data_IF_875219754997
#
_entry.id   IF_875219754997
#
_cell.length_a   1.000
_cell.length_b   1.000
_cell.length_c   1.000
_cell.angle_alpha   90.00
_cell.angle_beta   90.00
_cell.angle_gamma   90.00
#
_symmetry.space_group_name_H-M   'P 1'
#
loop_
_entity.id
_entity.type
_entity.pdbx_description
1 polymer ?
#
# COMPACT_ATOMS: atom_id res chain seq x y z
N UNK A 1 4.43 3.15 31.10
CA UNK A 1 4.12 3.71 30.10
C UNK A 1 3.86 2.26 29.20
N UNK A 2 3.06 2.21 28.64
CA UNK A 2 2.57 1.77 27.29
C UNK A 2 3.68 1.52 25.86
N UNK A 3 3.72 0.38 25.38
CA UNK A 3 4.45 0.75 24.24
C UNK A 3 3.59 0.10 22.71
N UNK A 4 2.61 0.18 23.48
CA UNK A 4 1.12 -0.40 22.11
C UNK A 4 0.48 1.26 21.79
N UNK A 5 0.75 1.44 20.49
CA UNK A 5 0.19 2.29 19.90
C UNK A 5 -1.13 1.94 18.98
N UNK A 6 -2.70 2.64 18.85
CA UNK A 6 -3.48 2.33 18.28
C UNK A 6 -3.36 3.72 17.33
N UNK A 7 -3.81 3.03 16.21
CA UNK A 7 -3.86 4.00 15.28
C UNK A 7 -4.97 3.95 14.77
N UNK A 8 -6.04 5.08 14.48
CA UNK A 8 -7.40 5.34 13.79
C UNK A 8 -7.22 5.76 12.41
N UNK A 9 -7.72 4.89 11.37
CA UNK A 9 -7.92 5.29 10.30
C UNK A 9 -8.63 6.42 9.86
N UNK A 10 -9.60 7.05 10.50
CA UNK A 10 -9.94 8.40 9.53
C UNK A 10 -9.50 9.85 10.97
N UNK A 11 -8.54 9.12 11.52
CA UNK A 11 -7.72 10.65 12.24
C UNK A 11 -6.56 10.57 12.23
N UNK A 12 -5.77 9.38 12.40
CA UNK A 12 -4.20 9.47 12.95
C UNK A 12 -4.06 9.46 11.85
N UNK A 13 -3.91 8.83 10.77
CA UNK A 13 -3.49 7.94 9.31
C UNK A 13 -2.83 9.33 8.37
N UNK A 14 -2.00 9.06 7.79
CA UNK A 14 -0.95 10.23 7.34
C UNK A 14 -1.63 9.82 5.53
N UNK A 15 -2.39 11.18 5.08
CA UNK A 15 -2.24 10.92 3.67
C UNK A 15 -1.19 10.89 3.01
N UNK A 16 -0.70 10.30 1.54
CA UNK A 16 0.00 9.84 0.62
C UNK A 16 0.00 10.17 -0.63
N UNK A 17 0.66 11.07 -1.43
CA UNK A 17 0.19 10.93 -2.64
C UNK A 17 0.41 9.57 -3.99
N UNK A 18 0.43 8.70 -3.39
CA UNK A 18 0.55 7.03 -4.07
C UNK A 18 -0.36 6.96 -4.91
N UNK A 19 -1.70 7.52 -5.12
CA UNK A 19 -2.53 7.19 -6.39
C UNK A 19 -3.12 7.97 -7.01
N UNK A 20 -3.88 8.06 -8.12
CA UNK A 20 -4.05 8.71 -9.32
C UNK A 20 -5.57 9.73 -8.15
N UNK A 21 -6.13 10.60 -8.80
CA UNK A 21 -7.02 11.45 -8.36
C UNK A 21 -8.04 10.94 -8.51
N UNK A 22 -8.58 10.84 -7.03
CA UNK A 22 -9.97 9.65 -6.84
C UNK A 22 -9.65 8.62 -6.32
N UNK A 23 -8.26 8.23 -6.05
CA UNK A 23 -8.01 7.04 -5.36
C UNK A 23 -7.50 7.74 -3.64
N UNK A 24 -7.43 7.16 -2.53
CA UNK A 24 -6.52 7.59 -1.61
C UNK A 24 -5.76 6.81 -0.81
N UNK A 25 -4.36 6.90 -0.55
CA UNK A 25 -3.67 6.09 0.15
C UNK A 25 -3.62 6.87 1.47
N UNK A 26 -3.49 6.20 2.46
CA UNK A 26 -3.23 6.68 3.72
C UNK A 26 -1.89 5.71 4.86
N UNK A 27 -1.18 6.17 5.33
CA UNK A 27 -0.17 5.45 5.80
C UNK A 27 -0.96 5.19 7.14
N UNK A 28 -0.95 3.78 7.85
CA UNK A 28 -1.11 3.84 9.31
C UNK A 28 -0.09 3.34 10.08
N UNK A 29 0.78 2.76 9.63
CA UNK A 29 2.26 2.47 10.13
C UNK A 29 3.33 2.88 9.24
N UNK A 30 4.24 3.65 9.72
CA UNK A 30 5.13 4.29 9.12
C UNK A 30 6.35 4.75 9.52
N UNK A 31 7.83 5.52 8.95
CA UNK A 31 9.13 5.77 9.65
C UNK A 31 9.10 6.71 10.67
N UNK A 32 8.00 7.87 10.25
CA UNK A 32 7.75 8.87 11.09
C UNK A 32 6.82 8.67 12.37
N UNK A 33 6.73 7.76 13.26
CA UNK A 33 6.29 7.12 13.80
C UNK A 33 7.56 5.84 14.66
N UNK A 34 8.44 5.93 14.42
CA UNK A 34 9.60 4.99 14.45
C UNK A 34 9.50 3.83 14.03
N UNK A 35 8.37 3.55 13.10
CA UNK A 35 8.29 2.21 12.57
C UNK A 35 9.73 1.69 11.39
N UNK A 36 10.55 0.93 12.07
CA UNK A 36 11.77 0.47 11.43
C UNK A 36 12.07 -0.84 10.23
N UNK A 37 10.88 -1.86 10.85
CA UNK A 37 10.93 -2.89 9.93
C UNK A 37 9.59 -3.51 9.26
N UNK A 38 8.37 -3.04 9.58
CA UNK A 38 7.20 -2.46 8.48
C UNK A 38 6.20 -1.32 8.41
N UNK A 39 5.95 -1.63 7.24
CA UNK A 39 5.01 -0.25 7.05
C UNK A 39 3.71 -0.86 6.51
N UNK A 40 2.72 -0.06 7.23
CA UNK A 40 0.78 -0.45 6.71
C UNK A 40 0.53 0.75 6.00
N UNK A 41 -0.11 0.44 4.39
CA UNK A 41 -0.64 1.38 4.65
C UNK A 41 -1.92 1.34 3.63
N UNK A 42 -3.35 1.74 3.81
CA UNK A 42 -4.64 1.78 3.32
C UNK A 42 -4.64 2.09 2.05
N UNK A 43 -4.61 1.61 1.26
CA UNK A 43 -5.50 2.03 -0.32
C UNK A 43 -6.89 2.01 -0.40
N UNK A 44 -7.81 2.45 -0.85
CA UNK A 44 -8.59 2.80 -1.67
C UNK A 44 -8.70 3.44 -2.47
N UNK A 45 -8.99 2.74 -3.24
CA UNK A 45 -9.38 2.43 -5.00
C UNK A 45 -10.45 2.24 -5.36
N UNK A 46 -11.38 3.47 -5.83
CA UNK A 46 -12.59 2.74 -6.89
C UNK A 46 -12.15 2.35 -7.83
N UNK A 47 -13.37 2.11 -8.68
CA UNK A 47 -13.49 1.77 -9.99
C UNK A 47 -12.71 2.54 -10.81
N UNK A 48 -12.07 2.54 -11.43
CA UNK A 48 -10.97 3.30 -12.49
C UNK A 48 -9.79 3.56 -12.03
N UNK A 49 -9.34 4.23 -10.90
CA UNK A 49 -8.68 4.61 -10.21
C UNK A 49 -7.29 3.49 -10.03
N UNK A 50 -6.38 4.07 -9.58
CA UNK A 50 -5.31 2.91 -8.98
C UNK A 50 -4.08 3.53 -8.55
N UNK A 51 -3.07 3.03 -7.42
CA UNK A 51 -2.22 3.51 -7.21
C UNK A 51 -0.91 3.95 -8.26
N UNK A 52 -0.02 4.29 -7.70
CA UNK A 52 1.41 5.04 -8.33
C UNK A 52 1.81 3.60 -8.59
N UNK A 53 3.06 3.50 -9.34
CA UNK A 53 3.47 2.18 -10.08
C UNK A 53 4.95 2.11 -8.50
N UNK A 54 5.19 1.18 -7.84
CA UNK A 54 6.06 0.74 -7.24
C UNK A 54 7.15 -0.25 -7.52
N UNK A 55 8.36 -0.08 -7.16
CA UNK A 55 9.30 -0.88 -7.20
C UNK A 55 10.31 -0.25 -5.87
N UNK A 56 10.44 -1.60 -5.16
CA UNK A 56 11.02 -1.84 -4.01
C UNK A 56 12.10 -2.50 -3.79
N UNK A 57 13.25 -2.28 -2.73
CA UNK A 57 14.52 -3.36 -2.67
C UNK A 57 13.80 -4.05 -1.91
N UNK A 58 13.40 -4.33 -1.44
CA UNK A 58 12.49 -5.09 -0.20
C UNK A 58 10.98 -5.96 -0.72
N UNK A 59 10.96 -7.12 0.00
CA UNK A 59 9.36 -7.61 0.19
C UNK A 59 8.23 -6.93 -0.36
N UNK A 60 7.46 -7.01 -0.66
CA UNK A 60 5.78 -5.95 -0.12
C UNK A 60 4.71 -7.24 0.16
N UNK A 61 4.00 -7.03 1.03
CA UNK A 61 2.85 -8.05 1.05
C UNK A 61 1.27 -7.04 1.44
N UNK A 62 0.60 -7.29 0.57
CA UNK A 62 -0.77 -6.75 0.92
C UNK A 62 -1.95 -7.61 0.97
N UNK A 63 -3.15 -7.40 1.70
CA UNK A 63 -3.97 -8.03 1.85
C UNK A 63 -5.27 -7.41 1.56
N UNK A 64 -6.45 -7.89 0.69
CA UNK A 64 -7.30 -7.56 0.00
C UNK A 64 -8.69 -7.10 0.95
N UNK A 65 -8.96 -6.48 1.37
CA UNK A 65 -10.11 -6.16 2.33
C UNK A 65 -11.27 -6.37 2.01
N UNK A 66 -11.62 -5.12 0.55
CA UNK A 66 -13.11 -6.07 0.08
C UNK A 66 -12.58 -5.62 -1.67
N UNK A 67 -14.07 -5.44 -2.44
CA UNK A 67 -14.00 -5.57 -3.56
C UNK A 67 -13.04 -6.60 -4.79
N UNK A 68 -13.01 -6.25 -5.69
CA UNK A 68 -12.40 -6.70 -6.65
C UNK A 68 -11.46 -6.19 -7.40
N UNK A 69 -10.12 -6.06 -7.15
CA UNK A 69 -9.21 -5.29 -8.30
C UNK A 69 -8.23 -5.78 -9.16
N UNK A 70 -6.93 -5.38 -9.32
CA UNK A 70 -6.10 -6.21 -10.01
C UNK A 70 -4.65 -5.66 -9.25
N UNK A 71 -4.13 -6.43 -9.44
CA UNK A 71 -1.96 -6.24 -9.37
C UNK A 71 -1.69 -6.30 -10.54
N UNK A 72 -0.78 -5.47 -11.28
CA UNK A 72 -0.48 -5.63 -12.12
C UNK A 72 1.06 -5.26 -12.22
N UNK A 73 1.69 -6.67 -12.98
CA UNK A 73 2.95 -6.66 -12.84
C UNK A 73 3.94 -5.90 -13.90
N UNK A 74 4.40 -4.82 -13.13
CA UNK A 74 4.75 -3.36 -14.30
C UNK A 74 6.04 -3.80 -15.22
N UNK A 75 7.11 -4.93 -14.87
CA UNK A 75 7.73 -5.31 -15.82
C UNK A 75 6.75 -6.13 -17.23
N UNK A 76 6.03 -6.97 -16.90
CA UNK A 76 5.61 -7.88 -17.87
C UNK A 76 4.06 -6.97 -18.05
N UNK A 77 3.57 -6.08 -17.88
CA UNK A 77 2.41 -5.31 -18.05
C UNK A 77 0.89 -6.72 -17.49
N UNK A 78 1.11 -8.02 -17.03
CA UNK A 78 -0.07 -8.77 -16.72
C UNK A 78 -0.26 -8.27 -15.70
N UNK A 79 -2.05 -8.42 -16.01
CA UNK A 79 -2.90 -7.69 -14.57
C UNK A 79 -3.15 -9.14 -13.83
N UNK A 80 -3.01 -9.40 -12.64
CA UNK A 80 -3.58 -10.18 -12.22
C UNK A 80 -5.03 -10.22 -10.99
N UNK A 81 -5.87 -10.54 -11.39
CA UNK A 81 -6.84 -10.13 -10.69
C UNK A 81 -6.86 -10.93 -9.33
N UNK A 82 -7.67 -9.81 -8.61
CA UNK A 82 -7.74 -10.21 -7.06
C UNK A 82 -9.16 -9.44 -6.56
N UNK A 83 -9.13 -10.84 -5.10
CA UNK A 83 -10.72 -10.77 -4.22
C UNK A 83 -10.37 -10.19 -2.98
N UNK A 84 -11.56 -9.86 -2.07
CA UNK A 84 -11.28 -9.67 -0.77
C UNK A 84 -11.12 -11.13 -0.26
N UNK A 85 -9.92 -11.27 0.43
CA UNK A 85 -9.17 -12.22 1.16
C UNK A 85 -8.03 -12.94 0.79
N UNK A 86 -7.77 -12.35 -0.38
CA UNK A 86 -6.29 -12.73 -0.86
C UNK A 86 -5.57 -11.85 -0.22
N UNK A 87 -4.35 -12.56 -0.04
CA UNK A 87 -2.99 -11.82 0.26
C UNK A 87 -1.80 -11.63 -1.33
N UNK A 88 -1.13 -11.04 -1.61
CA UNK A 88 -0.45 -10.80 -2.72
C UNK A 88 0.69 -10.09 -1.86
N UNK A 89 1.49 -11.30 -2.13
CA UNK A 89 3.23 -11.03 -1.77
C UNK A 89 3.98 -10.52 -2.93
N UNK A 90 5.11 -9.61 -3.22
CA UNK A 90 6.03 -8.97 -4.26
C UNK A 90 7.28 -9.23 -4.00
N UNK A 91 8.12 -9.84 -4.43
CA UNK A 91 9.23 -10.36 -4.25
C UNK A 91 10.44 -9.03 -4.46
N UNK A 92 11.45 -8.74 -3.94
CA UNK A 92 12.32 -7.49 -4.15
C UNK A 92 12.20 -7.33 -5.60
N UNK A 93 12.17 -5.99 -5.59
CA UNK A 93 12.31 -5.17 -7.02
C UNK A 93 11.56 -5.88 -8.06
N UNK A 94 10.19 -6.28 -8.03
CA UNK A 94 9.01 -6.56 -8.78
C UNK A 94 8.74 -5.44 -8.59
N UNK A 95 8.73 -4.75 -9.78
CA UNK A 95 7.61 -3.51 -10.15
C UNK A 95 6.14 -3.75 -10.33
N UNK A 96 5.15 -2.95 -9.42
CA UNK A 96 3.71 -3.08 -10.05
C UNK A 96 3.29 -2.16 -9.36
N UNK A 97 1.90 -2.41 -9.75
CA UNK A 97 0.42 -1.10 -9.18
C UNK A 97 -0.21 -1.82 -8.99
N UNK A 98 -1.08 -1.25 -8.09
CA UNK A 98 -2.82 -1.84 -7.21
C UNK A 98 -3.65 -0.87 -7.58
N UNK A 99 -4.82 -2.16 -8.70
CA UNK A 99 -5.98 -1.25 -9.29
C UNK A 99 -7.19 -1.42 -8.76
N UNK A 100 -8.08 -0.82 -8.48
CA UNK A 100 -9.59 -0.55 -8.04
C UNK A 100 -10.31 -1.25 -8.95
N UNK A 101 -11.44 -1.74 -8.36
CA UNK A 101 -12.44 -1.25 -7.16
C UNK A 101 -11.96 -2.25 -6.40
N UNK A 102 -11.11 -1.79 -5.39
CA UNK A 102 -10.57 -2.54 -4.07
C UNK A 102 -10.06 -1.90 -2.95
N UNK A 103 -10.13 -2.18 -1.94
CA UNK A 103 -9.25 -1.73 -0.58
C UNK A 103 -8.26 -3.16 -0.53
N UNK A 104 -6.98 -2.14 -0.67
CA UNK A 104 -5.80 -2.88 0.15
C UNK A 104 -5.11 -2.71 0.85
N UNK A 105 -4.70 -3.15 1.86
CA UNK A 105 -3.87 -3.11 3.03
C UNK A 105 -2.36 -4.21 3.13
N UNK A 106 -1.32 -2.88 3.34
CA UNK A 106 -0.25 -3.58 3.52
C UNK A 106 1.33 -2.34 2.60
N UNK A 107 2.29 -2.95 2.59
CA UNK A 107 3.55 -2.07 1.93
C UNK A 107 5.03 -3.05 2.44
N UNK A 108 5.66 -2.07 1.52
CA UNK A 108 7.42 -2.69 1.44
C UNK A 108 7.67 -3.22 3.61
N UNK A 109 8.09 -4.17 3.04
CA UNK A 109 8.81 -4.66 4.90
C UNK A 109 10.42 -4.91 5.10
N UNK A 110 11.25 -3.93 5.02
CA UNK A 110 11.03 -2.68 5.50
C UNK A 110 10.57 -1.74 4.97
N UNK A 111 9.99 -0.52 5.89
CA UNK A 111 9.46 0.36 4.51
C UNK A 111 9.84 1.29 3.76
N UNK A 112 10.07 1.21 3.17
CA UNK A 112 10.66 2.29 1.92
C UNK A 112 10.50 3.62 1.67
N UNK A 113 11.78 4.14 1.89
CA UNK A 113 11.57 5.62 2.46
C UNK A 113 10.88 6.88 1.63
N UNK A 114 11.37 6.24 0.05
CA UNK A 114 11.13 6.75 -0.94
C UNK A 114 9.26 6.73 -1.02
N UNK A 115 8.50 6.22 -0.67
CA UNK A 115 7.04 6.14 -0.48
C UNK A 115 6.60 7.57 0.56
N UNK A 116 7.45 7.77 1.49
CA UNK A 116 7.37 8.98 2.43
C UNK A 116 8.21 10.07 2.35
N UNK A 117 8.52 10.72 0.82
CA UNK A 117 9.46 11.17 0.88
C UNK A 117 8.77 13.31 1.05
N UNK A 118 7.86 13.48 0.77
CA UNK A 118 7.14 14.33 0.63
C UNK A 118 6.72 14.48 1.97
N UNK A 119 6.60 13.66 3.51
CA UNK A 119 6.34 13.80 4.56
C UNK A 119 7.65 13.64 5.42
N UNK A 120 8.67 13.60 5.09
CA UNK A 120 10.02 12.98 5.99
C UNK A 120 10.58 14.32 5.91
#
# INVERSE_FOLDING_TARGET
MSRITVVRLDRDALDLPLASEGGRVRALLWPGMGARERSLCYFDLPEGFASTEFRHPYEAVYYVVRGEGRVVDADSGTAHPVHAGQMIYLTPNQGYRLDGPAVFVGGPCPPDPSLFSEVL
#
